data_IF_645916072751
#
_entry.id   IF_645916072751
#
_cell.length_a   1.000
_cell.length_b   1.000
_cell.length_c   1.000
_cell.angle_alpha   90.00
_cell.angle_beta   90.00
_cell.angle_gamma   90.00
#
_symmetry.space_group_name_H-M   'P 1'
#
loop_
_entity.id
_entity.type
_entity.pdbx_description
1 polymer ?
#
# COMPACT_ATOMS: atom_id res chain seq x y z
N UNK A 1 -12.94 -2.63 -9.75
CA UNK A 1 -12.43 -3.48 -8.97
C UNK A 1 -11.33 -2.54 -8.24
N UNK A 2 -10.96 -2.78 -6.85
CA UNK A 2 -9.77 -1.90 -6.19
C UNK A 2 -8.53 -2.87 -5.74
N UNK A 3 -7.50 -2.10 -6.15
CA UNK A 3 -6.09 -2.47 -5.47
C UNK A 3 -5.27 -1.77 -4.84
N UNK A 4 -4.16 -2.03 -3.59
CA UNK A 4 -4.08 -1.41 -2.79
C UNK A 4 -2.28 -2.43 -2.71
N UNK A 5 -1.13 -1.43 -2.84
CA UNK A 5 0.03 -1.90 -3.40
C UNK A 5 0.56 -1.22 -2.04
N UNK A 6 2.13 -2.16 -1.22
CA UNK A 6 2.47 -1.71 -0.61
C UNK A 6 4.21 -2.56 -0.98
N UNK A 7 5.07 -2.10 -0.68
CA UNK A 7 6.27 -2.83 -0.30
C UNK A 7 7.23 -2.17 1.22
N UNK A 8 7.65 -3.95 1.55
CA UNK A 8 7.78 -4.33 2.61
C UNK A 8 8.82 -5.53 2.81
N UNK A 9 10.07 -5.58 3.62
CA UNK A 9 10.05 -7.01 4.31
C UNK A 9 8.92 -8.08 4.84
N UNK A 10 9.12 -9.28 3.74
CA UNK A 10 7.95 -10.07 4.76
C UNK A 10 8.48 -11.61 5.05
N UNK A 11 8.44 -12.19 5.72
CA UNK A 11 9.04 -13.67 5.89
C UNK A 11 8.07 -14.69 4.83
N UNK A 12 9.04 -15.56 4.02
CA UNK A 12 8.32 -16.22 3.20
C UNK A 12 8.29 -17.49 4.24
N UNK A 13 7.15 -18.27 3.97
CA UNK A 13 6.21 -19.23 4.76
C UNK A 13 6.13 -20.38 3.43
N UNK A 14 5.98 -21.34 4.03
CA UNK A 14 5.35 -22.86 3.28
C UNK A 14 3.48 -22.38 2.38
N UNK A 15 3.35 -21.73 3.25
CA UNK A 15 1.53 -21.16 2.57
C UNK A 15 1.46 -19.70 2.30
N UNK A 16 2.66 -18.68 1.84
CA UNK A 16 2.67 -17.33 1.51
C UNK A 16 3.71 -16.55 2.16
N UNK A 17 2.98 -15.48 2.42
CA UNK A 17 3.85 -14.45 3.16
C UNK A 17 3.63 -13.76 4.52
N UNK A 18 4.37 -13.82 5.65
CA UNK A 18 3.89 -13.30 7.30
C UNK A 18 4.56 -11.84 7.78
N UNK A 19 4.16 -10.99 7.93
CA UNK A 19 4.43 -9.96 8.53
C UNK A 19 4.04 -8.65 8.37
N UNK A 20 4.30 -7.75 9.52
CA UNK A 20 3.44 -6.22 9.95
C UNK A 20 3.03 -5.60 8.09
N UNK A 21 3.99 -5.75 7.29
CA UNK A 21 4.30 -5.22 5.63
C UNK A 21 3.05 -5.80 5.15
N UNK A 22 2.82 -7.06 5.11
CA UNK A 22 1.31 -7.85 4.37
C UNK A 22 0.58 -7.30 4.74
N UNK A 23 0.51 -7.06 6.37
CA UNK A 23 -1.16 -6.70 6.85
C UNK A 23 -1.35 -5.47 6.22
N UNK A 24 -0.18 -4.55 6.11
CA UNK A 24 -0.37 -3.38 5.50
C UNK A 24 -1.04 -3.33 4.19
N UNK A 25 -0.50 -3.79 3.17
CA UNK A 25 -0.78 -3.89 1.97
C UNK A 25 -2.51 -4.49 2.01
N UNK A 26 -2.56 -5.72 2.28
CA UNK A 26 -4.04 -6.17 2.10
C UNK A 26 -5.01 -5.16 2.61
N UNK A 27 -4.73 -4.17 3.58
CA UNK A 27 -5.64 -2.62 3.81
C UNK A 27 -5.48 -1.21 3.01
N UNK A 28 -4.50 -1.53 2.31
CA UNK A 28 -4.36 -0.05 2.18
C UNK A 28 -5.92 -0.13 0.19
N UNK A 29 -5.92 -1.40 -0.10
CA UNK A 29 -7.17 -1.49 -1.13
C UNK A 29 -8.72 -0.80 -0.28
N UNK A 30 -8.31 -0.76 0.73
CA UNK A 30 -9.78 -0.54 1.33
C UNK A 30 -10.78 0.80 1.33
N UNK A 31 -10.15 1.59 1.35
CA UNK A 31 -10.02 3.60 1.47
C UNK A 31 -10.09 3.44 -0.07
N UNK A 32 -9.70 2.80 -0.89
CA UNK A 32 -9.57 3.34 -2.59
C UNK A 32 -11.21 3.10 -3.16
N UNK A 33 -11.69 3.86 -4.14
CA UNK A 33 -12.61 4.20 -4.64
C UNK A 33 -12.81 3.18 -5.88
N UNK A 34 -13.30 2.83 -6.73
CA UNK A 34 -13.49 1.52 -7.85
C UNK A 34 -12.67 2.48 -8.72
N UNK A 35 -11.79 1.01 -9.43
CA UNK A 35 -10.94 1.06 -9.82
C UNK A 35 -9.89 1.73 -10.01
N UNK A 36 -9.27 2.29 -8.58
CA UNK A 36 -8.10 3.15 -7.87
C UNK A 36 -7.31 2.13 -7.62
N UNK A 37 -5.70 2.14 -8.00
CA UNK A 37 -4.98 2.15 -6.96
C UNK A 37 -4.23 2.41 -6.28
N UNK A 38 -4.25 2.35 -4.53
CA UNK A 38 -3.95 3.15 -3.49
C UNK A 38 -2.14 2.35 -3.65
N UNK A 39 -1.09 2.97 -3.69
CA UNK A 39 0.20 2.96 -3.35
C UNK A 39 0.89 3.51 -2.21
N UNK A 40 1.69 3.03 -1.23
CA UNK A 40 2.04 3.60 -0.08
C UNK A 40 2.99 4.34 -0.42
N UNK A 41 3.73 5.29 0.28
CA UNK A 41 5.50 5.75 -0.17
C UNK A 41 6.19 4.96 -0.33
N UNK A 42 6.12 4.13 0.52
CA UNK A 42 7.21 3.01 -0.03
C UNK A 42 7.40 2.39 -1.50
N UNK A 43 6.23 2.47 -1.96
CA UNK A 43 6.27 1.97 -3.03
C UNK A 43 6.89 3.13 -4.25
N UNK A 44 6.30 4.11 -4.19
CA UNK A 44 6.98 5.36 -4.61
C UNK A 44 8.41 5.40 -4.77
N UNK A 45 8.69 5.29 -3.68
CA UNK A 45 10.57 5.37 -2.99
C UNK A 45 11.26 4.15 -3.60
N UNK A 46 10.99 3.05 -4.00
CA UNK A 46 11.20 1.99 -4.10
C UNK A 46 11.16 2.16 -6.07
N UNK A 47 10.51 2.71 -6.47
CA UNK A 47 10.17 2.50 -7.74
C UNK A 47 11.16 3.23 -8.44
N UNK A 48 12.16 2.17 -9.18
CA UNK A 48 13.37 3.04 -10.58
C UNK A 48 13.01 4.11 -11.04
N UNK A 49 11.97 4.50 -11.10
CA UNK A 49 11.41 5.84 -11.61
C UNK A 49 9.94 6.04 -10.90
N UNK A 50 9.66 7.04 -10.57
CA UNK A 50 8.18 7.39 -9.87
C UNK A 50 7.11 7.97 -11.19
N UNK A 51 6.05 6.67 -10.72
CA UNK A 51 5.25 6.73 -11.83
C UNK A 51 4.27 7.80 -11.16
N UNK A 52 3.50 8.47 -12.42
CA UNK A 52 2.71 9.36 -12.09
C UNK A 52 1.39 9.04 -11.36
N UNK A 53 1.25 10.28 -10.19
CA UNK A 53 0.37 9.81 -8.56
C UNK A 53 -0.44 11.09 -8.66
N UNK A 54 -1.32 11.17 -8.13
CA UNK A 54 -1.96 12.17 -7.27
C UNK A 54 -1.57 12.39 -6.20
N UNK A 55 -2.00 13.45 -5.71
CA UNK A 55 -1.71 13.91 -3.76
C UNK A 55 -1.10 13.00 -2.75
N UNK A 56 -0.50 13.15 -2.40
CA UNK A 56 -0.55 12.06 -0.75
C UNK A 56 -1.51 12.22 -0.21
N UNK A 57 -2.08 11.54 0.78
CA UNK A 57 -2.68 11.31 1.78
C UNK A 57 -2.31 10.32 2.76
N UNK A 58 -2.79 11.21 4.09
CA UNK A 58 -1.85 9.88 5.10
C UNK A 58 -3.69 9.18 5.52
N UNK A 59 -3.97 7.98 5.12
CA UNK A 59 -5.03 6.89 5.81
C UNK A 59 -4.88 6.25 7.07
N UNK A 60 -5.81 6.34 7.36
CA UNK A 60 -6.43 5.51 9.02
C UNK A 60 -6.57 4.16 8.45
N UNK A 61 -5.42 3.44 8.43
CA UNK A 61 -5.85 1.53 8.19
C UNK A 61 -6.29 0.80 9.88
N UNK A 62 -7.33 -0.03 9.94
CA UNK A 62 -7.87 -1.05 10.54
C UNK A 62 -6.58 -1.64 11.36
N UNK A 63 -6.59 -1.36 12.43
CA UNK A 63 -5.27 -2.23 13.27
C UNK A 63 -3.90 -1.51 12.85
N UNK A 64 -3.78 -1.00 12.16
CA UNK A 64 -2.83 0.24 11.94
C UNK A 64 -2.50 1.06 12.79
N UNK A 65 -1.96 1.42 13.54
CA UNK A 65 -1.61 2.22 14.96
C UNK A 65 -1.15 3.75 14.23
N UNK A 66 -0.22 3.40 13.08
CA UNK A 66 -0.05 5.02 12.39
C UNK A 66 -0.16 4.85 11.23
N UNK A 67 -1.33 6.50 10.57
CA UNK A 67 -1.70 6.68 9.90
C UNK A 67 -0.38 6.20 8.43
N UNK A 68 -0.90 5.77 7.07
CA UNK A 68 0.40 4.78 6.40
C UNK A 68 -0.32 6.07 5.22
N UNK A 69 1.16 6.69 4.72
CA UNK A 69 1.24 7.56 3.50
C UNK A 69 0.82 6.55 2.03
N UNK A 70 -0.34 6.86 1.43
CA UNK A 70 -0.50 6.84 0.20
C UNK A 70 -1.10 7.59 -0.94
N UNK A 71 -0.51 7.22 -2.34
CA UNK A 71 -1.36 7.96 -3.55
C UNK A 71 -2.18 7.21 -4.11
N UNK A 72 -2.63 7.94 -5.12
CA UNK A 72 -3.76 6.94 -6.58
C UNK A 72 -2.32 7.13 -7.82
N UNK A 73 -2.44 6.25 -8.09
CA UNK A 73 -1.86 6.34 -10.10
C UNK A 73 -2.23 7.02 -10.58
N UNK A 74 -2.26 7.12 -11.06
CA UNK A 74 -2.49 8.38 -13.05
C UNK A 74 -3.01 7.00 -14.00
#
# INVERSE_FOLDING_TARGET
MRIGLHVAEALETSTGYEGRGVHIAARIGAPARADEVLVSREVLDAAGSTPAHGDRRAERLRGIATPVEVAALA
#
